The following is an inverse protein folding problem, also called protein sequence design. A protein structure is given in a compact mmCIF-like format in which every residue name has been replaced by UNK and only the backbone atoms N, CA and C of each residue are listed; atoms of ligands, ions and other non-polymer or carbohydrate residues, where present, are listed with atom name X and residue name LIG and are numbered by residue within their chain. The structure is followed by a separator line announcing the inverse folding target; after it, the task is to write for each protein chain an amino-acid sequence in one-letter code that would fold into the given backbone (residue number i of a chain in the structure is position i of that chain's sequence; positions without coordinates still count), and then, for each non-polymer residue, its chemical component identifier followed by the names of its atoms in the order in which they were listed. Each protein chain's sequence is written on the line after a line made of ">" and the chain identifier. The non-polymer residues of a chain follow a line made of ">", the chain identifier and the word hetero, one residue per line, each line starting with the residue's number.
data_IF_982101348523
#
_entry.id   IF_982101348523
#
_cell.length_a   1.000
_cell.length_b   1.000
_cell.length_c   1.000
_cell.angle_alpha   90.00
_cell.angle_beta   90.00
_cell.angle_gamma   90.00
#
_symmetry.space_group_name_H-M   'P 1'
#
loop_
_entity.id
_entity.type
_entity.pdbx_description
1 polymer ?
#
# COMPACT_ATOMS: atom_id res chain seq x y z
N UNK A 1 -10.23 40.86 65.60
CA UNK A 1 -9.07 40.39 64.77
C UNK A 1 -9.92 38.68 64.10
N UNK A 2 -9.59 39.06 62.53
CA UNK A 2 -10.39 37.93 61.59
C UNK A 2 -9.04 37.17 61.42
N UNK A 3 -8.81 35.96 61.45
CA UNK A 3 -8.07 34.59 60.98
C UNK A 3 -8.39 34.68 59.72
N UNK A 4 -7.79 35.07 58.56
CA UNK A 4 -8.13 34.40 56.94
C UNK A 4 -7.29 32.87 56.91
N UNK A 5 -7.76 31.91 56.87
CA UNK A 5 -7.42 30.46 56.54
C UNK A 5 -7.29 30.62 55.24
N UNK A 6 -6.12 30.30 54.46
CA UNK A 6 -5.77 30.39 53.13
C UNK A 6 -5.94 28.48 52.90
N UNK A 7 -6.56 28.28 52.31
CA UNK A 7 -6.84 26.98 51.60
C UNK A 7 -5.49 26.71 50.34
N UNK A 8 -4.85 26.13 50.74
CA UNK A 8 -4.07 25.72 49.48
C UNK A 8 -4.19 24.58 48.66
N UNK A 9 -5.23 25.07 47.21
CA UNK A 9 -5.44 23.24 46.56
C UNK A 9 -4.23 23.13 45.87
N UNK A 10 -3.52 21.82 45.94
CA UNK A 10 -2.59 21.04 45.31
C UNK A 10 -3.18 20.38 44.11
N UNK A 11 -3.58 21.04 42.98
CA UNK A 11 -3.81 20.62 41.76
C UNK A 11 -2.68 19.00 41.56
N UNK A 12 -3.35 17.96 41.60
CA UNK A 12 -2.14 16.99 41.17
C UNK A 12 -2.44 17.01 39.67
N UNK A 13 -1.41 17.17 38.57
CA UNK A 13 -1.63 17.03 37.59
C UNK A 13 -1.15 15.44 37.08
N UNK A 14 -2.28 14.76 36.93
CA UNK A 14 -2.36 13.32 36.31
C UNK A 14 -1.93 13.74 35.00
N UNK A 15 -0.61 13.38 34.54
CA UNK A 15 0.25 13.03 33.50
C UNK A 15 -0.49 11.55 33.38
N UNK A 16 -1.39 11.07 32.00
CA UNK A 16 -1.40 9.91 31.47
C UNK A 16 -0.14 9.79 30.63
N UNK A 17 0.44 8.58 31.36
CA UNK A 17 1.46 8.22 30.13
C UNK A 17 0.80 7.61 29.31
N UNK A 18 0.80 7.93 27.87
CA UNK A 18 0.05 7.25 26.87
C UNK A 18 0.95 5.82 27.17
N UNK A 19 0.37 4.38 27.20
CA UNK A 19 0.85 3.56 27.21
C UNK A 19 1.32 2.91 25.24
N UNK A 20 2.71 3.49 25.40
CA UNK A 20 3.25 3.06 24.32
C UNK A 20 2.98 1.71 23.58
N UNK A 21 1.69 1.45 23.04
CA UNK A 21 1.12 0.11 22.36
C UNK A 21 1.82 -0.14 20.67
N UNK A 22 2.28 -1.41 20.43
CA UNK A 22 2.61 -1.36 19.34
C UNK A 22 0.79 -1.39 18.65
N UNK A 23 1.22 -0.06 17.39
CA UNK A 23 0.48 0.09 16.55
C UNK A 23 0.79 -0.68 14.90
N UNK A 24 -0.32 -1.73 14.32
CA UNK A 24 -0.12 -2.70 13.62
C UNK A 24 -1.67 -2.67 13.13
N UNK A 25 -1.66 -2.30 11.62
CA UNK A 25 -2.26 -2.10 10.56
C UNK A 25 -2.67 -3.79 10.17
N UNK A 26 -4.67 -3.95 9.95
CA UNK A 26 -4.42 -4.77 9.26
C UNK A 26 -4.31 -4.96 8.21
N UNK A 27 -2.90 -5.05 7.53
CA UNK A 27 -2.40 -4.91 5.82
C UNK A 27 -2.44 -6.92 5.68
N UNK A 28 -3.36 -7.19 5.12
CA UNK A 28 -3.65 -8.87 4.91
C UNK A 28 -1.98 -9.38 3.90
N UNK A 29 -1.52 -10.34 4.70
CA UNK A 29 -0.30 -10.81 4.36
C UNK A 29 -0.45 -11.75 2.90
N UNK A 30 0.30 -11.77 1.95
CA UNK A 30 0.79 -12.73 1.25
C UNK A 30 2.15 -12.96 0.68
N UNK A 31 2.84 -13.91 0.38
CA UNK A 31 3.98 -13.96 -0.34
C UNK A 31 4.35 -13.74 -1.38
N UNK A 32 5.19 -13.36 -2.09
CA UNK A 32 5.58 -13.00 -3.25
C UNK A 32 5.30 -14.41 -4.69
N UNK A 33 5.51 -15.29 -3.71
CA UNK A 33 5.44 -17.29 -4.00
C UNK A 33 4.56 -17.74 -3.53
N UNK A 34 2.98 -17.29 -3.54
CA UNK A 34 2.23 -17.89 -2.65
C UNK A 34 2.00 -19.54 -2.50
N UNK A 35 2.33 -20.19 -4.08
CA UNK A 35 2.86 -22.07 -4.00
C UNK A 35 3.92 -22.50 -3.53
N UNK A 36 4.89 -21.35 -3.18
CA UNK A 36 5.99 -21.65 -2.60
C UNK A 36 7.19 -22.03 -3.99
N UNK A 37 6.98 -21.68 -5.04
CA UNK A 37 7.57 -21.22 -6.41
C UNK A 37 8.30 -20.27 -6.91
N UNK A 38 9.81 -20.34 -6.43
CA UNK A 38 10.58 -19.21 -6.45
C UNK A 38 11.12 -19.12 -8.31
N UNK A 39 10.40 -19.54 -9.49
CA UNK A 39 10.28 -18.96 -10.13
C UNK A 39 10.02 -17.77 -11.29
N UNK A 40 10.15 -17.45 -12.22
CA UNK A 40 9.43 -15.87 -12.49
C UNK A 40 7.76 -16.31 -12.91
N UNK A 41 7.10 -15.59 -12.85
CA UNK A 41 7.23 -13.78 -12.48
C UNK A 41 7.38 -14.02 -10.85
N UNK A 42 6.61 -14.67 -10.05
CA UNK A 42 7.02 -14.88 -8.93
C UNK A 42 8.38 -14.33 -8.03
N UNK A 43 9.77 -14.84 -8.80
CA UNK A 43 10.76 -14.68 -8.16
C UNK A 43 11.58 -12.86 -8.01
N UNK A 44 10.86 -12.33 -8.89
CA UNK A 44 10.71 -10.83 -8.87
C UNK A 44 9.58 -9.80 -8.53
N UNK A 45 8.71 -10.58 -8.13
CA UNK A 45 7.27 -10.18 -8.11
C UNK A 45 6.67 -9.71 -6.59
N UNK A 46 8.00 -9.07 -5.96
CA UNK A 46 8.12 -8.50 -4.72
C UNK A 46 6.85 -7.07 -4.93
N UNK A 47 6.73 -5.95 -5.58
CA UNK A 47 6.14 -4.93 -5.64
C UNK A 47 4.67 -5.59 -5.88
N UNK A 48 4.10 -6.49 -7.05
CA UNK A 48 3.01 -6.61 -6.92
C UNK A 48 2.45 -7.27 -5.82
N UNK A 49 3.27 -7.98 -5.22
CA UNK A 49 2.82 -8.52 -3.96
C UNK A 49 2.69 -7.24 -2.52
N UNK A 50 3.34 -6.40 -2.63
CA UNK A 50 3.01 -5.15 -1.65
C UNK A 50 1.67 -4.27 -2.50
N UNK A 51 1.96 -3.92 -3.84
CA UNK A 51 0.46 -3.42 -4.20
C UNK A 51 -0.64 -4.24 -3.98
N UNK A 52 -0.33 -5.58 -3.93
CA UNK A 52 -2.13 -6.52 -3.43
C UNK A 52 -2.03 -6.71 -2.65
N UNK A 53 -1.26 -6.43 -1.28
CA UNK A 53 -1.44 -6.36 -0.07
C UNK A 53 -1.59 -4.91 0.64
N UNK A 54 -1.25 -4.15 -0.12
CA UNK A 54 -2.33 -2.47 0.26
C UNK A 54 -3.62 -2.48 -0.21
N UNK A 55 -3.63 -2.85 -1.39
CA UNK A 55 -4.86 -2.86 -2.29
C UNK A 55 -6.46 -3.78 -1.20
N UNK A 56 -5.75 -4.87 -1.02
CA UNK A 56 -6.66 -5.69 0.16
C UNK A 56 -6.92 -4.80 1.19
N UNK A 57 -5.73 -4.57 2.02
CA UNK A 57 -6.27 -3.53 3.07
C UNK A 57 -7.04 -2.07 2.73
N UNK A 58 -6.80 -1.30 1.99
CA UNK A 58 -8.03 -0.13 1.27
C UNK A 58 -9.30 -0.93 1.22
N UNK A 59 -9.32 -1.79 0.61
CA UNK A 59 -10.61 -2.80 0.36
C UNK A 59 -11.41 -3.33 1.78
N UNK A 60 -10.61 -3.13 2.48
CA UNK A 60 -11.45 -4.13 3.91
C UNK A 60 -11.50 -5.27 4.02
N UNK A 61 -10.42 -5.76 3.68
CA UNK A 61 -10.06 -7.36 2.96
C UNK A 61 -10.82 -8.06 4.35
N UNK A 62 -10.61 -7.49 5.86
CA UNK A 62 -10.90 -8.22 6.47
C UNK A 62 -10.46 -9.28 7.01
N UNK A 63 -9.11 -10.50 6.92
CA UNK A 63 -8.85 -11.64 6.75
C UNK A 63 -7.06 -10.94 6.88
N UNK A 64 -6.81 -11.47 7.76
CA UNK A 64 -5.01 -11.34 8.12
C UNK A 64 -3.59 -11.75 6.98
N UNK A 65 -4.52 -12.74 6.15
CA UNK A 65 -4.13 -13.08 4.84
C UNK A 65 -4.78 -13.31 4.32
N UNK A 66 -3.96 -13.77 2.63
CA UNK A 66 -4.88 -13.82 1.44
C UNK A 66 -4.96 -15.21 1.16
N UNK A 67 -5.55 -15.77 0.73
CA UNK A 67 -5.71 -17.14 0.43
C UNK A 67 -4.86 -17.42 -1.14
N UNK A 68 -4.06 -18.14 -1.06
CA UNK A 68 -2.59 -18.72 -1.58
C UNK A 68 -3.35 -18.54 -3.02
N UNK A 69 -4.61 -18.74 -3.51
CA UNK A 69 -4.51 -19.20 -4.74
C UNK A 69 -5.35 -17.75 -5.73
N UNK A 70 -5.70 -16.62 -4.32
CA UNK A 70 -6.37 -15.73 -4.61
C UNK A 70 -5.23 -14.91 -4.60
N UNK A 71 -4.34 -14.85 -3.91
CA UNK A 71 -3.01 -14.16 -4.00
C UNK A 71 -2.38 -14.06 -5.19
N UNK A 72 -2.08 -15.18 -5.79
CA UNK A 72 -1.24 -16.11 -6.78
C UNK A 72 -2.40 -15.50 -8.54
N UNK A 73 -3.39 -15.11 -8.05
CA UNK A 73 -4.26 -14.63 -9.11
C UNK A 73 -4.35 -13.33 -8.97
N UNK A 74 -4.60 -12.62 -7.87
CA UNK A 74 -4.02 -11.41 -8.07
C UNK A 74 -2.73 -11.15 -8.35
N UNK A 75 -1.64 -11.57 -8.01
CA UNK A 75 -0.33 -11.16 -8.11
C UNK A 75 -0.14 -11.16 -9.69
N UNK A 76 -0.69 -11.86 -10.36
CA UNK A 76 -1.04 -12.71 -12.36
C UNK A 76 -1.52 -11.19 -12.91
N UNK A 77 -2.39 -10.72 -12.03
CA UNK A 77 -3.51 -9.74 -13.07
C UNK A 77 -2.23 -8.46 -12.87
N UNK A 78 -1.99 -8.05 -11.76
CA UNK A 78 -0.77 -6.73 -11.36
C UNK A 78 0.09 -6.74 -12.09
N UNK A 79 0.89 -8.16 -12.27
CA UNK A 79 1.95 -8.71 -13.34
C UNK A 79 1.54 -7.83 -15.02
N UNK A 80 0.87 -8.90 -15.28
CA UNK A 80 -0.35 -8.49 -16.50
C UNK A 80 -0.46 -7.41 -16.85
N UNK A 81 -1.45 -6.67 -15.67
CA UNK A 81 -1.26 -5.56 -16.33
C UNK A 81 0.02 -3.79 -16.59
N UNK A 82 0.84 -4.67 -15.75
CA UNK A 82 2.20 -4.15 -15.98
C UNK A 82 2.66 -3.82 -16.95
N UNK A 83 2.89 -5.68 -17.20
CA UNK A 83 3.53 -5.67 -18.81
C UNK A 83 2.62 -5.45 -20.05
N UNK A 84 1.31 -5.27 -20.21
CA UNK A 84 0.65 -4.79 -20.67
C UNK A 84 0.77 -3.20 -21.40
N UNK A 85 0.40 -2.77 -19.91
CA UNK A 85 0.24 -1.30 -20.51
C UNK A 85 1.32 -0.68 -20.26
N UNK A 86 2.51 -0.79 -19.95
CA UNK A 86 3.43 -0.21 -19.60
C UNK A 86 4.51 -0.73 -20.41
N UNK A 87 4.72 -1.87 -21.06
CA UNK A 87 5.57 -2.67 -21.44
C UNK A 87 7.04 -3.38 -20.38
N UNK A 88 6.74 -3.27 -19.06
CA UNK A 88 7.65 -3.30 -17.67
C UNK A 88 7.51 -4.98 -17.37
N UNK A 89 8.04 -5.32 -17.22
CA UNK A 89 8.33 -7.09 -16.97
C UNK A 89 9.05 -7.49 -15.96
N UNK A 90 10.10 -6.74 -15.16
CA UNK A 90 10.94 -7.43 -13.95
C UNK A 90 10.74 -6.25 -12.89
N UNK A 91 11.89 -6.00 -11.82
CA UNK A 91 11.85 -4.88 -10.90
C UNK A 91 11.81 -3.65 -11.66
N UNK A 92 11.03 -2.83 -11.15
CA UNK A 92 10.72 -1.41 -10.92
C UNK A 92 10.72 -0.53 -10.14
N UNK A 93 11.71 0.80 -10.22
CA UNK A 93 11.72 1.93 -9.54
C UNK A 93 10.43 2.23 -8.68
N UNK A 94 10.70 3.35 -7.77
CA UNK A 94 9.36 3.69 -7.17
C UNK A 94 8.73 4.67 -8.42
N UNK A 95 8.96 5.49 -8.37
CA UNK A 95 7.88 6.52 -9.82
C UNK A 95 7.39 5.52 -10.25
N UNK A 96 7.83 4.33 -11.17
CA UNK A 96 7.07 3.61 -11.82
C UNK A 96 5.95 3.03 -10.94
N UNK A 97 6.37 2.02 -9.84
CA UNK A 97 5.47 1.57 -9.25
C UNK A 97 4.13 2.55 -8.78
N UNK A 98 4.49 4.03 -7.98
CA UNK A 98 3.78 5.09 -7.73
C UNK A 98 2.87 5.41 -9.33
N UNK A 99 3.37 5.36 -9.88
CA UNK A 99 2.37 5.44 -11.36
C UNK A 99 1.16 4.49 -11.78
N UNK A 100 2.20 3.48 -11.32
CA UNK A 100 1.03 1.90 -12.01
C UNK A 100 0.08 1.88 -11.31
N UNK A 101 0.24 2.31 -9.36
CA UNK A 101 -0.93 2.50 -8.21
C UNK A 101 -1.63 3.48 -8.56
N UNK A 102 -1.03 4.34 -8.91
CA UNK A 102 -2.34 6.11 -9.15
C UNK A 102 -2.92 5.87 -10.80
N UNK A 103 -2.40 4.96 -11.60
CA UNK A 103 -3.15 4.44 -12.92
C UNK A 103 -4.11 3.73 -12.69
N UNK A 104 -4.21 2.75 -11.60
CA UNK A 104 -4.70 1.34 -11.97
C UNK A 104 -5.45 1.05 -10.50
N UNK A 105 -5.50 1.40 -9.81
CA UNK A 105 -5.49 1.25 -7.97
C UNK A 105 -7.15 2.44 -7.27
N UNK A 106 -7.55 2.01 -6.84
CA UNK A 106 -8.63 2.65 -5.92
C UNK A 106 -8.01 3.80 -5.05
N UNK A 107 -6.70 3.53 -5.15
CA UNK A 107 -6.06 4.16 -3.58
C UNK A 107 -4.64 4.94 -4.67
N UNK A 108 -4.51 6.29 -3.58
CA UNK A 108 -3.06 6.84 -4.28
C UNK A 108 -1.65 6.81 -3.56
N UNK A 109 -0.50 7.26 -4.37
CA UNK A 109 1.10 6.59 -4.27
C UNK A 109 1.76 7.81 -4.48
N UNK A 110 2.23 8.22 -3.41
CA UNK A 110 3.10 9.91 -3.72
C UNK A 110 4.26 9.54 -2.90
N UNK A 111 5.70 9.79 -3.85
CA UNK A 111 6.92 9.90 -3.27
C UNK A 111 7.74 10.65 -1.84
N UNK A 112 8.12 9.88 -1.29
CA UNK A 112 9.00 10.56 -0.41
C UNK A 112 10.11 10.35 -0.42
N UNK A 113 11.31 10.91 -0.74
CA UNK A 113 12.82 10.98 -0.58
C UNK A 113 13.10 11.44 0.93
N UNK A 114 14.17 11.04 1.19
CA UNK A 114 14.96 10.42 2.41
C UNK A 114 13.86 10.83 3.43
N UNK A 115 13.16 9.76 3.61
CA UNK A 115 11.84 9.48 4.41
C UNK A 115 12.64 9.42 6.02
N UNK A 116 12.09 9.78 6.76
CA UNK A 116 12.55 10.05 8.42
C UNK A 116 11.71 8.73 9.30
N UNK A 117 11.79 8.55 9.95
CA UNK A 117 11.14 7.65 11.46
C UNK A 117 9.67 7.99 11.35
N UNK A 118 9.87 9.53 11.83
CA UNK A 118 8.97 10.31 12.06
C UNK A 118 7.76 10.39 11.49
N UNK A 119 8.18 10.74 9.96
CA UNK A 119 7.64 10.69 8.98
C UNK A 119 6.73 9.51 8.42
N UNK A 120 7.20 8.20 8.63
CA UNK A 120 6.93 7.21 8.19
C UNK A 120 5.84 6.86 9.49
N UNK A 121 6.26 6.58 10.75
CA UNK A 121 5.19 7.10 11.95
C UNK A 121 3.89 7.74 11.94
N UNK A 122 4.26 8.69 11.48
CA UNK A 122 2.81 10.04 11.21
C UNK A 122 1.75 9.05 9.94
N UNK A 123 2.75 8.45 9.29
CA UNK A 123 1.46 8.00 7.91
C UNK A 123 0.83 6.76 8.49
N UNK A 124 1.19 5.49 9.26
CA UNK A 124 0.89 4.38 10.11
C UNK A 124 -0.04 4.94 11.45
N UNK A 125 0.06 6.15 11.89
CA UNK A 125 -0.68 6.20 12.65
C UNK A 125 -2.02 7.20 12.12
N UNK A 126 -2.00 7.47 11.04
CA UNK A 126 -3.00 7.87 10.19
C UNK A 126 -3.74 6.73 9.41
N UNK A 127 -3.25 5.52 10.23
CA UNK A 127 -4.19 4.63 9.09
C UNK A 127 -3.57 4.27 7.84
N UNK A 128 -2.30 4.54 7.68
CA UNK A 128 -1.58 4.42 5.82
C UNK A 128 -0.79 3.53 5.86
N UNK A 129 -0.58 2.31 5.33
CA UNK A 129 0.31 1.12 5.05
C UNK A 129 1.74 2.30 4.20
N UNK A 130 3.13 1.92 4.21
CA UNK A 130 3.97 2.39 3.37
C UNK A 130 4.74 1.35 3.03
N UNK A 131 4.87 1.84 1.34
CA UNK A 131 5.58 1.09 0.41
C UNK A 131 7.18 1.29 0.42
N UNK A 132 8.09 0.01 0.93
CA UNK A 132 9.17 0.53 1.05
C UNK A 132 10.01 -0.43 -0.11
N UNK A 133 10.66 0.25 -1.09
CA UNK A 133 11.89 0.12 -1.92
C UNK A 133 13.28 -0.30 -0.52
N UNK A 134 13.85 -1.29 -0.98
CA UNK A 134 14.82 -2.07 -0.01
C UNK A 134 15.73 -2.28 -0.94
N UNK A 135 17.24 -2.14 0.03
CA UNK A 135 18.29 -3.36 -0.82
C UNK A 135 18.09 -4.38 0.36
N UNK A 136 17.65 -5.74 -0.27
CA UNK A 136 17.07 -7.21 0.51
C UNK A 136 18.32 -7.63 1.30
N UNK A 137 19.76 -7.41 0.82
CA UNK A 137 20.77 -8.21 1.77
C UNK A 137 20.96 -6.99 3.13
N UNK A 138 20.36 -5.58 3.05
CA UNK A 138 20.24 -4.79 4.22
C UNK A 138 19.77 -5.04 4.67
N UNK A 139 18.62 -5.78 5.08
CA UNK A 139 17.52 -6.47 6.08
C UNK A 139 17.73 -7.28 6.36
N UNK A 140 19.41 -8.18 6.38
CA UNK A 140 19.61 -9.37 7.29
C UNK A 140 18.92 -10.25 7.75
N UNK A 141 17.71 -10.33 6.59
CA UNK A 141 16.66 -11.67 7.31
C UNK A 141 16.75 -13.06 7.71
N UNK A 142 17.06 -13.57 8.37
CA UNK A 142 17.35 -14.74 8.23
C UNK A 142 16.65 -15.90 6.99
N UNK A 143 15.37 -15.65 6.72
CA UNK A 143 14.73 -16.87 6.26
C UNK A 143 15.02 -16.44 4.60
N UNK A 144 15.96 -15.53 4.21
CA UNK A 144 15.94 -15.32 3.09
C UNK A 144 17.13 -16.08 2.28
N UNK A 145 17.29 -16.59 1.32
CA UNK A 145 18.49 -17.55 0.63
C UNK A 145 19.41 -16.65 0.08
N UNK A 146 20.78 -17.00 0.30
CA UNK A 146 21.94 -16.53 -0.25
C UNK A 146 21.57 -14.64 0.81
N UNK A 147 21.47 -14.70 1.65
CA UNK A 147 21.80 -13.53 2.38
C UNK A 147 20.55 -12.50 1.85
N UNK A 148 19.90 -12.74 1.05
CA UNK A 148 18.64 -11.90 0.19
C UNK A 148 19.11 -11.69 -1.17
N UNK A 149 17.85 -11.17 -1.89
CA UNK A 149 17.94 -10.13 -3.28
C UNK A 149 18.56 -9.02 -2.91
N UNK A 150 19.47 -8.28 -4.20
CA UNK A 150 19.89 -6.95 -4.32
C UNK A 150 18.60 -5.81 -4.55
N UNK A 151 17.97 -6.28 -5.06
CA UNK A 151 16.16 -5.43 -4.57
C UNK A 151 14.90 -6.24 -4.26
N UNK A 152 14.17 -5.41 -2.99
CA UNK A 152 13.17 -6.00 -2.60
C UNK A 152 12.29 -4.94 -2.26
N UNK A 153 10.79 -5.36 -2.31
CA UNK A 153 10.27 -4.29 -2.08
C UNK A 153 9.26 -4.94 -0.57
N UNK A 154 8.48 -4.10 0.66
CA UNK A 154 8.23 -4.62 1.72
C UNK A 154 7.22 -3.27 2.18
N UNK A 155 6.13 -4.06 2.80
CA UNK A 155 5.21 -3.54 3.15
C UNK A 155 4.99 -2.52 4.75
N UNK A 156 5.30 -1.52 4.91
CA UNK A 156 5.49 -1.34 6.35
C UNK A 156 3.82 -1.36 7.18
N UNK A 157 3.65 -1.80 8.09
CA UNK A 157 2.27 -1.70 8.21
C UNK A 157 2.02 -1.20 9.38
N UNK A 158 3.13 -1.22 10.22
CA UNK A 158 2.98 -0.64 11.99
C UNK A 158 4.21 -0.11 12.61
N UNK A 159 4.26 0.19 13.82
CA UNK A 159 5.42 0.36 14.65
C UNK A 159 5.26 -0.09 16.20
N UNK A 160 6.56 -0.40 16.67
CA UNK A 160 6.73 -0.43 18.22
C UNK A 160 7.86 0.41 18.76
N UNK A 161 7.50 1.02 19.66
CA UNK A 161 8.48 1.84 20.24
C UNK A 161 9.14 1.48 21.40
N UNK A 162 8.30 0.68 22.20
CA UNK A 162 8.91 -0.43 22.83
C UNK A 162 9.52 -1.84 22.74
N UNK A 163 9.95 -2.00 21.65
CA UNK A 163 11.07 -3.02 20.86
C UNK A 163 12.01 -1.84 19.98
N UNK A 164 11.77 -0.96 19.37
CA UNK A 164 12.29 0.10 18.56
C UNK A 164 12.29 -0.84 16.76
N UNK A 165 11.31 -1.64 16.30
CA UNK A 165 10.67 -2.09 15.20
C UNK A 165 9.64 -1.80 14.28
N UNK A 166 10.18 -1.69 13.12
CA UNK A 166 9.16 -1.64 12.36
C UNK A 166 8.14 -3.14 12.34
N UNK A 167 6.57 -3.08 12.05
CA UNK A 167 6.07 -4.37 11.70
C UNK A 167 5.87 -4.21 10.21
N UNK A 168 6.35 -4.97 9.59
CA UNK A 168 6.21 -5.18 8.27
C UNK A 168 5.46 -6.67 7.23
N UNK A 169 4.58 -6.48 6.68
CA UNK A 169 3.88 -8.01 5.78
C UNK A 169 5.52 -7.95 4.31
N UNK A 170 5.94 -8.37 4.88
CA UNK A 170 7.45 -9.18 3.65
C UNK A 170 7.24 -10.26 3.00
N UNK A 171 7.56 -10.01 2.11
CA UNK A 171 6.84 -11.31 1.01
C UNK A 171 7.84 -12.00 0.10
N UNK A 172 9.12 -11.93 0.90
CA UNK A 172 10.00 -12.54 0.19
C UNK A 172 10.25 -13.61 1.01
N UNK A 173 9.65 -13.95 1.72
CA UNK A 173 9.47 -15.07 2.74
C UNK A 173 7.80 -15.88 3.01
N UNK A 174 7.64 -16.76 3.11
CA UNK A 174 6.36 -17.98 3.69
C UNK A 174 6.23 -17.20 5.29
N UNK A 175 7.31 -16.60 5.98
CA UNK A 175 7.02 -16.29 7.09
C UNK A 175 7.06 -14.61 7.59
N UNK A 176 6.80 -14.13 6.55
CA UNK A 176 6.66 -12.80 6.80
C UNK A 176 5.62 -12.05 6.88
N UNK A 177 4.44 -12.77 7.65
CA UNK A 177 3.39 -11.69 8.08
C UNK A 177 4.01 -11.43 9.77
N UNK A 178 3.38 -9.78 9.99
CA UNK A 178 3.86 -9.39 10.59
C UNK A 178 5.52 -9.30 11.00
N UNK A 179 6.30 -8.96 10.39
CA UNK A 179 8.10 -9.49 10.17
C UNK A 179 8.23 -7.98 11.14
N UNK A 180 9.41 -8.30 11.73
CA UNK A 180 9.90 -7.11 12.28
C UNK A 180 11.53 -7.19 12.26
N UNK A 181 11.24 -5.70 12.04
CA UNK A 181 12.68 -5.22 11.18
C UNK A 181 13.26 -3.72 12.24
N UNK A 182 14.32 -3.84 13.05
CA UNK A 182 14.76 -2.71 13.32
C UNK A 182 15.11 -1.53 13.22
N UNK A 183 14.46 -0.33 13.30
CA UNK A 183 13.84 0.96 12.50
C UNK A 183 15.25 1.26 11.91
N UNK A 184 16.91 1.47 12.74
CA UNK A 184 17.80 1.44 12.06
C UNK A 184 18.17 0.56 10.80
N UNK A 185 17.77 -0.39 11.09
CA UNK A 185 17.94 -1.82 9.78
C UNK A 185 17.27 -1.35 8.87
N UNK A 186 15.95 -1.21 8.89
CA UNK A 186 15.03 -0.92 8.22
C UNK A 186 15.01 0.49 6.87
N UNK A 187 15.05 1.53 7.94
CA UNK A 187 15.53 3.00 7.37
C UNK A 187 17.08 2.85 6.70
N UNK A 188 18.14 2.40 6.71
CA UNK A 188 19.15 2.16 6.23
C UNK A 188 19.19 1.37 4.80
N UNK A 189 18.35 -0.20 4.90
CA UNK A 189 17.87 -0.50 3.56
C UNK A 189 16.73 0.65 2.72
N UNK A 190 16.03 1.38 3.12
CA UNK A 190 15.30 2.15 2.49
C UNK A 190 16.44 2.39 1.22
N UNK A 191 16.32 1.95 -0.30
CA UNK A 191 16.84 2.18 -1.16
C UNK A 191 15.91 1.58 -2.75
N UNK A 192 15.85 2.66 -3.54
CA UNK A 192 15.24 2.57 -5.08
C UNK A 192 15.82 1.55 -5.77
N UNK A 193 15.38 0.97 -6.67
CA UNK A 193 15.42 -0.02 -7.79
C UNK A 193 16.85 0.65 -8.55
N UNK A 194 18.14 -0.27 -9.03
CA UNK A 194 18.83 0.27 -9.61
C UNK A 194 19.48 -0.75 -10.84
N UNK A 195 19.01 -0.59 -11.55
CA UNK A 195 19.85 -2.16 -12.52
C UNK A 195 20.82 -2.47 -12.53
N UNK A 196 21.35 -3.63 -12.42
CA UNK A 196 22.53 -4.52 -12.60
C UNK A 196 23.11 -4.64 -11.01
N UNK A 197 22.50 -4.98 -9.80
CA UNK A 197 22.74 -5.00 -8.61
C UNK A 197 23.32 -4.02 -7.88
N UNK A 198 22.93 -3.07 -8.05
CA UNK A 198 23.73 -1.55 -7.86
C UNK A 198 22.10 -1.06 -6.80
N UNK A 199 21.48 -1.51 -6.26
CA UNK A 199 20.46 -1.35 -5.17
C UNK A 199 20.58 -0.10 -4.40
N UNK A 200 21.91 -0.59 -3.72
CA UNK A 200 22.30 0.09 -2.56
C UNK A 200 22.51 1.12 -2.98
N UNK A 201 23.10 1.72 -4.26
CA UNK A 201 23.56 2.84 -4.54
C UNK A 201 22.42 4.06 -5.23
N UNK A 202 21.14 3.48 -4.52
CA UNK A 202 19.75 3.89 -5.04
C UNK A 202 19.52 5.17 -4.72
N UNK A 203 18.03 5.99 -4.34
CA UNK A 203 18.07 7.37 -3.74
C UNK A 203 17.07 6.37 -2.93
N UNK A 204 17.61 7.08 -1.79
CA UNK A 204 16.27 6.90 -0.55
C UNK A 204 14.78 7.00 -1.07
N UNK A 205 14.04 6.23 -0.95
CA UNK A 205 12.64 6.52 -1.54
C UNK A 205 11.36 5.95 -0.52
N UNK A 206 10.56 6.21 -0.22
CA UNK A 206 9.28 5.27 0.39
C UNK A 206 7.93 5.81 -0.85
N UNK A 207 6.91 4.99 -1.00
CA UNK A 207 5.63 5.17 -1.61
C UNK A 207 4.82 5.64 0.02
N UNK A 208 4.15 6.98 -0.26
CA UNK A 208 3.02 7.37 0.82
C UNK A 208 1.84 6.39 0.38
N UNK A 209 1.05 5.82 0.84
CA UNK A 209 -0.23 5.45 0.35
C UNK A 209 -1.97 6.10 0.91
N UNK A 210 -2.55 6.66 0.89
CA UNK A 210 -3.85 7.07 0.91
C UNK A 210 -5.37 6.95 0.13
N UNK A 211 -6.11 6.63 0.66
CA UNK A 211 -7.33 6.04 -0.43
C UNK A 211 -7.57 7.77 -1.33
N UNK A 212 -7.82 7.29 -2.34
CA UNK A 212 -8.34 8.33 -2.85
C UNK A 212 -9.62 8.92 -2.42
N UNK A 213 -9.38 10.55 -2.37
CA UNK A 213 -10.74 10.90 -2.25
C UNK A 213 -11.44 10.87 -3.46
N UNK A 214 -12.78 9.62 -3.38
CA UNK A 214 -13.74 9.77 -4.37
C UNK A 214 -14.53 10.75 -3.85
N UNK A 215 -15.24 11.64 -4.29
CA UNK A 215 -15.81 12.86 -4.79
C UNK A 215 -16.95 12.14 -4.31
N UNK A 216 -17.80 12.37 -3.45
CA UNK A 216 -19.14 12.50 -3.41
C UNK A 216 -20.16 12.80 -4.36
N UNK A 217 -19.98 13.36 -4.92
CA UNK A 217 -20.53 14.25 -6.65
C UNK A 217 -20.05 13.02 -7.69
N UNK A 218 -19.65 12.20 -7.59
CA UNK A 218 -19.14 11.28 -9.06
C UNK A 218 -18.00 11.08 -9.67
N UNK A 219 -17.01 10.14 -9.75
CA UNK A 219 -16.10 10.04 -10.08
C UNK A 219 -16.50 8.81 -11.56
N UNK A 220 -15.89 9.70 -12.49
CA UNK A 220 -15.65 8.41 -13.62
C UNK A 220 -14.62 7.49 -13.69
N UNK A 221 -15.12 6.15 -13.67
CA UNK A 221 -13.88 4.88 -13.60
C UNK A 221 -14.35 3.92 -14.61
N UNK A 222 -13.52 2.97 -15.10
CA UNK A 222 -13.60 1.84 -15.72
C UNK A 222 -12.56 0.99 -15.30
N UNK A 223 -12.70 -0.36 -15.32
CA UNK A 223 -11.55 -1.13 -15.54
C UNK A 223 -10.97 -1.39 -16.72
N UNK A 224 -9.40 -2.10 -16.96
CA UNK A 224 -8.88 -1.75 -18.17
C UNK A 224 -9.38 -3.19 -18.79
N UNK A 225 -9.63 -4.17 -18.21
CA UNK A 225 -10.71 -5.29 -19.23
C UNK A 225 -11.68 -5.07 -19.69
N UNK A 226 -12.07 -4.14 -19.68
CA UNK A 226 -13.78 -3.71 -19.75
C UNK A 226 -14.06 -2.49 -20.60
N UNK A 227 -14.52 -1.81 -21.78
CA UNK A 227 -14.66 -0.91 -22.11
C UNK A 227 -15.65 -0.03 -21.34
N UNK A 228 -16.74 -0.70 -20.57
CA UNK A 228 -17.46 -0.01 -19.70
C UNK A 228 -17.14 1.37 -18.84
N UNK A 229 -17.74 2.16 -18.22
CA UNK A 229 -17.75 3.28 -18.24
C UNK A 229 -18.34 3.47 -17.08
N UNK A 230 -18.37 3.64 -15.52
CA UNK A 230 -19.32 3.69 -14.52
C UNK A 230 -19.41 5.22 -13.66
N UNK A 231 -20.24 5.56 -13.59
CA UNK A 231 -20.18 6.88 -12.23
C UNK A 231 -20.03 6.34 -10.74
N UNK A 232 -19.07 6.68 -10.28
CA UNK A 232 -19.11 5.99 -8.99
C UNK A 232 -19.83 7.16 -8.03
N UNK A 233 -20.87 7.02 -7.50
CA UNK A 233 -20.72 7.82 -6.04
C UNK A 233 -21.71 7.22 -5.06
N UNK A 234 -21.41 7.79 -3.90
CA UNK A 234 -21.92 7.26 -2.42
C UNK A 234 -21.80 5.63 -2.36
N UNK A 235 -20.11 5.43 -2.72
CA UNK A 235 -19.58 3.93 -2.67
C UNK A 235 -20.42 3.34 -3.40
N UNK A 236 -21.45 3.37 -4.55
CA UNK A 236 -22.18 2.42 -5.78
C UNK A 236 -21.49 2.77 -7.36
N UNK A 237 -21.65 1.72 -8.01
CA UNK A 237 -21.84 2.70 -9.14
C UNK A 237 -22.49 2.23 -9.97
N UNK A 238 -22.76 3.35 -11.23
CA UNK A 238 -23.85 3.37 -12.28
C UNK A 238 -23.56 3.31 -13.40
N UNK A 239 -23.74 1.92 -14.40
CA UNK A 239 -23.25 2.11 -15.82
C UNK A 239 -23.40 3.11 -16.61
N UNK A 240 -22.92 3.64 -17.64
CA UNK A 240 -23.29 4.51 -18.38
C UNK A 240 -23.15 4.17 -19.97
N UNK A 241 -24.58 3.74 -20.21
CA UNK A 241 -24.89 3.13 -21.10
C UNK A 241 -24.20 3.09 -22.84
N UNK A 242 -24.03 4.85 -22.85
CA UNK A 242 -22.89 4.96 -23.62
C UNK A 242 -22.71 6.56 -24.01
N UNK A 243 -21.78 6.42 -25.13
CA UNK A 243 -20.90 8.17 -25.19
C UNK A 243 -22.28 8.80 -25.13
N UNK A 244 -22.85 8.84 -25.77
CA UNK A 244 -23.92 10.18 -26.05
C UNK A 244 -24.24 10.50 -24.49
N UNK A 245 -24.78 9.66 -23.65
CA UNK A 245 -24.95 9.83 -22.31
C UNK A 245 -24.02 10.82 -21.40
N UNK A 246 -22.46 10.04 -21.81
CA UNK A 246 -21.25 10.04 -21.26
C UNK A 246 -21.49 11.71 -21.48
N UNK A 247 -21.31 12.34 -22.98
CA UNK A 247 -21.44 13.48 -23.79
C UNK A 247 -22.19 14.21 -22.87
N UNK A 248 -23.60 14.36 -22.54
CA UNK A 248 -24.48 15.12 -22.16
C UNK A 248 -24.76 15.13 -20.94
N UNK A 249 -23.81 14.84 -20.26
CA UNK A 249 -23.95 15.36 -18.94
C UNK A 249 -22.26 16.30 -18.51
N UNK A 250 -21.52 16.14 -19.74
CA UNK A 250 -20.27 17.41 -20.04
C UNK A 250 -18.99 16.53 -19.86
N UNK A 251 -18.87 15.16 -19.46
CA UNK A 251 -18.24 14.40 -19.23
C UNK A 251 -17.14 14.77 -20.12
N UNK A 252 -15.45 14.75 -19.60
CA UNK A 252 -14.39 14.16 -20.42
C UNK A 252 -13.88 12.98 -20.24
N UNK A 253 -13.10 12.15 -21.43
CA UNK A 253 -12.71 11.09 -21.32
C UNK A 253 -11.20 10.93 -20.13
N UNK A 254 -10.74 12.16 -20.56
CA UNK A 254 -9.51 12.45 -19.41
C UNK A 254 -9.77 12.18 -18.14
N UNK A 255 -11.00 12.52 -17.77
CA UNK A 255 -11.66 12.45 -16.61
C UNK A 255 -11.84 10.99 -15.80
N UNK A 256 -11.81 10.13 -16.67
CA UNK A 256 -11.85 8.65 -16.34
C UNK A 256 -10.65 8.42 -15.55
N UNK A 257 -10.56 7.51 -14.14
CA UNK A 257 -9.97 6.54 -13.50
C UNK A 257 -10.06 5.58 -13.75
N UNK A 258 -9.27 4.76 -14.32
CA UNK A 258 -8.70 3.57 -14.20
C UNK A 258 -9.09 3.04 -12.75
N UNK A 259 -9.50 1.99 -12.65
CA UNK A 259 -9.31 1.35 -11.73
C UNK A 259 -8.99 -0.68 -11.67
N UNK A 260 -8.73 -0.86 -10.60
CA UNK A 260 -8.89 -2.59 -11.22
C UNK A 260 -10.16 -3.36 -10.94
N UNK A 261 -9.89 -4.22 -12.16
CA UNK A 261 -11.34 -5.44 -12.19
C UNK A 261 -12.06 -5.73 -11.06
N UNK A 262 -11.19 -6.00 -9.90
CA UNK A 262 -11.78 -6.48 -8.68
C UNK A 262 -12.48 -5.03 -7.82
N UNK A 263 -11.86 -3.94 -7.48
CA UNK A 263 -12.35 -2.83 -7.24
C UNK A 263 -13.40 -2.91 -8.07
N UNK A 264 -13.97 -2.72 -9.50
CA UNK A 264 -15.04 -2.30 -10.32
C UNK A 264 -15.98 -3.31 -9.64
N UNK A 265 -15.78 -5.16 -9.55
CA UNK A 265 -16.28 -5.75 -9.40
C UNK A 265 -16.90 -6.25 -7.97
N UNK A 266 -16.26 -5.29 -7.24
CA UNK A 266 -16.70 -5.56 -5.42
C UNK A 266 -17.79 -4.52 -5.55
N UNK A 267 -17.93 -3.46 -6.13
CA UNK A 267 -18.73 -2.07 -6.22
C UNK A 267 -20.36 -2.66 -6.33
N UNK A 268 -21.26 -2.35 -5.00
CA UNK A 268 -22.69 -2.35 -5.61
C UNK A 268 -22.96 -1.78 -6.79
N UNK A 269 -23.46 -2.38 -7.90
CA UNK A 269 -24.09 -1.64 -8.58
C UNK A 269 -25.65 -1.41 -8.76
N UNK A 270 -26.45 0.15 -9.35
CA UNK A 270 -27.31 0.54 -8.82
C UNK A 270 -27.61 1.07 -10.68
N UNK A 271 -29.23 1.66 -11.01
CA UNK A 271 -29.81 1.59 -11.73
C UNK A 271 -28.78 2.36 -12.70
N UNK A 272 -28.49 1.92 -14.00
CA UNK A 272 -28.12 2.36 -15.55
C UNK A 272 -28.32 3.98 -15.88
N UNK A 273 -27.10 4.88 -15.78
CA UNK A 273 -27.72 5.88 -16.28
C UNK A 273 -27.89 6.21 -18.14
N UNK A 274 -28.82 6.85 -18.82
CA UNK A 274 -29.35 6.29 -20.07
C UNK A 274 -29.20 7.90 -20.51
#
# INVERSE_FOLDING_TARGET
>A
MKVLSFLFICALSFIFAETLSAKNLPVPFTSQAPAGVWTQPWQDGCEEAAIVMVDHFYRNYGSRTIPKPDAAQAIREAYSVKNIFYGWSLDENADKIARWINDFYGWEARLIEKPTLEAIKTELAAGRPVIAPVHGKSLLNPYFRAGGPDYHTVVISGDDDETREFIVQEPGTRRGLDFRYPYDRLLNAIHDYVPGGKTKTGRQVVIFTSPKVVSATGTLIKSPARPEVYLLAHGTKRHIVNERVFLAHGWRWKDIIVVNSQFLSGLREEATLY
#
